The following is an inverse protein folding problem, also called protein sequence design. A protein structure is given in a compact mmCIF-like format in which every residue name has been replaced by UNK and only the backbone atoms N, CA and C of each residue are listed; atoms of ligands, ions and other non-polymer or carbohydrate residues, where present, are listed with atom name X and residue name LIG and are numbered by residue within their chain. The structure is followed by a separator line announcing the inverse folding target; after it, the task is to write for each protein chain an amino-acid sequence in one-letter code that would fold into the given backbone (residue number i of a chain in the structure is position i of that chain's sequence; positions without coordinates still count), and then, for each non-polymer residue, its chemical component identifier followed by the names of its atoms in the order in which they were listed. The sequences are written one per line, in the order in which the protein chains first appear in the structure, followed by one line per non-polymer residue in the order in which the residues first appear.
data_IF_226685268619
#
_entry.id   IF_226685268619
#
_cell.length_a   1.000
_cell.length_b   1.000
_cell.length_c   1.000
_cell.angle_alpha   90.00
_cell.angle_beta   90.00
_cell.angle_gamma   90.00
#
_symmetry.space_group_name_H-M   'P 1'
#
loop_
_entity.id
_entity.type
_entity.pdbx_description
1 polymer ?
#
# COMPACT_ATOMS: atom_id res chain seq x y z
N UNK A 1 -28.77 -21.22 2.68
CA UNK A 1 -28.96 -20.10 3.78
C UNK A 1 -27.88 -20.22 4.49
N UNK A 2 -26.83 -19.23 3.91
CA UNK A 2 -25.52 -18.65 4.21
C UNK A 2 -25.18 -18.16 5.86
N UNK A 3 -24.97 -18.66 7.12
CA UNK A 3 -24.59 -18.24 8.04
C UNK A 3 -23.46 -17.37 7.74
N UNK A 4 -23.50 -15.69 7.83
CA UNK A 4 -22.30 -15.62 7.99
C UNK A 4 -21.94 -15.02 9.66
N UNK A 5 -20.77 -15.97 9.97
CA UNK A 5 -20.49 -15.68 11.38
C UNK A 5 -19.72 -14.41 11.33
N UNK A 6 -20.68 -13.72 12.03
CA UNK A 6 -19.97 -12.08 12.79
C UNK A 6 -18.65 -12.45 13.33
N UNK A 7 -17.30 -11.80 13.36
CA UNK A 7 -16.35 -11.48 14.36
C UNK A 7 -16.95 -11.28 15.46
N UNK A 8 -16.50 -11.35 16.59
CA UNK A 8 -17.29 -10.76 17.60
C UNK A 8 -15.80 -9.74 17.89
N UNK A 9 -15.44 -9.47 17.56
CA UNK A 9 -13.81 -8.76 17.37
C UNK A 9 -13.74 -7.05 16.90
N UNK A 10 -15.07 -6.78 17.00
CA UNK A 10 -15.18 -5.25 16.49
C UNK A 10 -15.99 -4.29 17.40
N UNK A 11 -16.18 -4.93 18.53
CA UNK A 11 -17.20 -4.28 19.48
C UNK A 11 -16.49 -3.09 20.76
N UNK A 12 -15.23 -3.13 20.81
CA UNK A 12 -14.52 -2.34 21.53
C UNK A 12 -13.91 -1.33 21.42
N UNK A 13 -13.29 -0.86 19.99
CA UNK A 13 -12.62 0.17 19.45
C UNK A 13 -13.74 1.33 18.77
N UNK A 14 -14.29 1.95 18.67
CA UNK A 14 -14.77 3.02 18.41
C UNK A 14 -14.94 4.31 19.36
N UNK A 15 -13.72 4.50 18.73
CA UNK A 15 -12.83 5.93 19.42
C UNK A 15 -13.63 7.14 19.91
N UNK A 16 -15.49 6.89 18.81
CA UNK A 16 -16.08 8.33 18.61
C UNK A 16 -17.10 7.85 20.03
N UNK A 17 -16.70 6.96 20.87
CA UNK A 17 -17.74 7.17 22.22
C UNK A 17 -17.46 7.13 23.63
N UNK A 18 -17.84 8.09 24.08
CA UNK A 18 -17.12 8.61 25.10
C UNK A 18 -17.99 8.53 26.19
N UNK A 19 -17.43 7.92 27.57
CA UNK A 19 -17.91 7.75 28.79
C UNK A 19 -17.84 9.02 29.46
N UNK A 20 -19.19 8.96 29.80
CA UNK A 20 -18.83 10.88 30.82
C UNK A 20 -18.92 10.24 32.34
N UNK A 21 -19.19 11.27 33.17
CA UNK A 21 -18.85 10.81 34.10
C UNK A 21 -19.73 10.14 35.34
N UNK A 22 -21.00 10.04 34.47
CA UNK A 22 -21.95 9.59 34.95
C UNK A 22 -22.35 8.07 34.33
N UNK A 23 -21.15 7.55 33.63
CA UNK A 23 -21.31 6.48 33.40
C UNK A 23 -21.83 5.84 32.15
N UNK A 24 -22.79 7.27 31.37
CA UNK A 24 -23.28 7.14 30.14
C UNK A 24 -22.58 7.20 28.90
N UNK A 25 -22.35 6.00 27.99
CA UNK A 25 -22.00 5.73 26.88
C UNK A 25 -22.44 7.03 25.83
N UNK A 26 -21.18 7.96 25.11
CA UNK A 26 -22.10 9.10 24.16
C UNK A 26 -21.14 8.93 23.08
N UNK A 27 -21.78 8.59 22.01
CA UNK A 27 -21.57 9.17 20.57
C UNK A 27 -21.50 9.85 19.71
N UNK A 28 -20.62 10.88 20.05
CA UNK A 28 -20.11 12.16 18.86
C UNK A 28 -19.16 12.03 18.15
N UNK A 29 -19.69 11.54 16.75
CA UNK A 29 -18.26 11.93 15.32
C UNK A 29 -18.67 13.06 14.95
N UNK A 30 -19.29 14.22 15.09
CA UNK A 30 -19.81 15.13 14.39
C UNK A 30 -18.57 16.42 14.15
N UNK A 31 -17.99 16.16 12.92
CA UNK A 31 -17.00 17.14 12.55
C UNK A 31 -17.12 18.52 11.76
N UNK A 32 -17.42 19.89 12.25
CA UNK A 32 -17.56 21.12 11.23
C UNK A 32 -16.71 20.89 10.32
N UNK A 33 -15.53 20.40 10.22
CA UNK A 33 -14.21 20.35 8.90
C UNK A 33 -14.48 19.82 7.79
N UNK A 34 -15.65 18.93 7.95
CA UNK A 34 -15.88 17.97 6.82
C UNK A 34 -16.48 18.76 5.76
N UNK A 35 -16.04 18.94 4.58
CA UNK A 35 -16.45 19.20 2.74
C UNK A 35 -16.80 18.46 1.98
N UNK A 36 -17.85 18.06 1.84
CA UNK A 36 -18.56 17.14 0.50
C UNK A 36 -17.60 17.82 -0.68
N UNK A 37 -17.46 16.56 -1.75
CA UNK A 37 -16.61 17.13 -2.62
C UNK A 37 -17.74 17.08 -3.93
N UNK A 38 -17.62 18.22 -4.30
CA UNK A 38 -18.42 18.94 -5.26
C UNK A 38 -18.21 18.29 -7.10
N UNK A 39 -19.52 18.85 -7.55
CA UNK A 39 -19.61 18.15 -9.18
C UNK A 39 -18.42 18.95 -9.92
N UNK A 40 -17.91 20.42 -9.84
CA UNK A 40 -17.03 21.11 -10.45
C UNK A 40 -15.55 19.98 -10.08
N UNK A 41 -15.37 20.13 -8.67
CA UNK A 41 -14.29 19.47 -8.33
C UNK A 41 -13.94 17.91 -8.88
N UNK A 42 -14.97 16.96 -8.75
CA UNK A 42 -14.96 16.07 -9.74
C UNK A 42 -14.72 15.96 -11.44
N UNK A 43 -15.24 17.41 -11.55
CA UNK A 43 -15.29 16.95 -12.97
C UNK A 43 -13.56 17.74 -13.96
N UNK A 44 -12.90 19.05 -12.59
CA UNK A 44 -11.63 19.42 -12.63
C UNK A 44 -10.81 17.84 -12.74
N UNK A 45 -10.88 17.16 -11.52
CA UNK A 45 -9.96 15.82 -11.50
C UNK A 45 -10.27 15.15 -12.62
N UNK A 46 -11.46 15.03 -13.09
CA UNK A 46 -11.34 14.25 -14.44
C UNK A 46 -10.86 14.79 -15.62
N UNK A 47 -11.17 15.99 -15.75
CA UNK A 47 -10.48 17.01 -16.44
C UNK A 47 -8.78 16.73 -16.81
N UNK A 48 -7.97 17.24 -15.35
CA UNK A 48 -6.82 17.45 -15.25
C UNK A 48 -6.07 15.60 -15.60
N UNK A 49 -7.16 14.56 -15.76
CA UNK A 49 -6.18 13.37 -16.25
C UNK A 49 -7.07 12.90 -17.74
N UNK A 50 -7.64 13.53 -18.38
CA UNK A 50 -7.85 13.52 -20.02
C UNK A 50 -9.65 12.49 -20.07
N UNK A 51 -9.99 12.48 -19.07
CA UNK A 51 -11.37 11.84 -18.86
C UNK A 51 -12.10 12.68 -19.65
N UNK A 52 -13.72 11.85 -20.11
CA UNK A 52 -14.57 12.83 -20.00
C UNK A 52 -15.62 13.58 -18.54
N UNK A 53 -15.86 14.96 -18.92
CA UNK A 53 -16.00 15.29 -17.69
C UNK A 53 -17.54 15.18 -17.38
N UNK A 54 -18.82 15.27 -18.38
CA UNK A 54 -20.22 14.73 -18.34
C UNK A 54 -20.08 13.90 -16.66
N UNK A 55 -21.12 14.46 -15.89
CA UNK A 55 -21.15 13.32 -14.23
C UNK A 55 -22.17 13.43 -14.56
N UNK A 56 -23.21 12.54 -14.49
CA UNK A 56 -24.36 12.01 -14.34
C UNK A 56 -24.73 11.68 -13.12
N UNK A 57 -24.02 11.13 -12.04
CA UNK A 57 -24.34 10.49 -10.74
C UNK A 57 -23.06 10.64 -9.83
N UNK A 58 -23.48 11.62 -9.21
CA UNK A 58 -22.60 12.36 -7.69
C UNK A 58 -22.06 11.35 -6.89
N UNK A 59 -23.37 10.30 -6.54
CA UNK A 59 -23.50 9.31 -5.13
C UNK A 59 -22.51 8.32 -5.00
N UNK A 60 -22.05 7.62 -5.73
CA UNK A 60 -20.57 6.67 -6.29
C UNK A 60 -19.45 8.08 -5.37
N UNK A 61 -19.46 9.15 -6.05
CA UNK A 61 -17.83 10.03 -5.97
C UNK A 61 -18.14 10.28 -4.79
N UNK A 62 -19.14 11.00 -3.98
CA UNK A 62 -19.23 11.33 -2.47
C UNK A 62 -19.18 10.65 -1.73
N UNK A 63 -19.32 9.17 -1.78
CA UNK A 63 -19.24 7.98 -1.12
C UNK A 63 -18.31 7.40 -1.06
N UNK A 64 -17.17 7.66 -2.70
CA UNK A 64 -15.54 7.50 -2.19
C UNK A 64 -14.74 8.30 -0.97
N UNK A 65 -15.62 9.34 -0.45
CA UNK A 65 -14.92 10.27 0.60
C UNK A 65 -14.78 9.93 1.96
N UNK A 66 -16.16 8.99 2.19
CA UNK A 66 -16.76 8.86 3.62
C UNK A 66 -15.57 7.95 4.52
N UNK A 67 -15.46 8.01 4.99
CA UNK A 67 -14.79 7.38 5.86
C UNK A 67 -15.39 6.82 7.01
N UNK A 68 -15.33 5.46 7.37
CA UNK A 68 -15.87 4.64 8.38
C UNK A 68 -16.25 5.54 9.38
N UNK A 69 -15.37 6.22 10.20
CA UNK A 69 -15.60 6.59 11.47
C UNK A 69 -16.95 7.75 11.39
N UNK A 70 -17.80 8.21 9.94
CA UNK A 70 -18.77 9.33 9.78
C UNK A 70 -19.77 8.45 8.98
N UNK A 71 -19.91 6.75 9.47
CA UNK A 71 -21.15 6.24 9.62
C UNK A 71 -21.82 6.00 10.21
N UNK A 72 -23.51 5.45 10.32
CA UNK A 72 -24.04 5.80 11.44
C UNK A 72 -24.06 4.27 12.18
N UNK A 73 -24.19 4.19 13.07
CA UNK A 73 -24.18 3.26 14.04
C UNK A 73 -25.66 2.25 13.89
N UNK A 74 -25.44 0.90 13.53
CA UNK A 74 -26.47 0.13 13.83
C UNK A 74 -27.39 0.46 14.98
N UNK A 75 -28.50 0.52 15.03
CA UNK A 75 -29.57 1.00 16.36
C UNK A 75 -29.37 -0.28 17.74
N UNK A 76 -29.73 -1.63 17.02
CA UNK A 76 -29.32 -2.49 17.75
C UNK A 76 -27.88 -2.71 18.92
N UNK A 77 -26.98 -2.46 18.19
CA UNK A 77 -25.63 -1.80 18.61
C UNK A 77 -25.54 -0.86 20.11
N UNK A 78 -26.35 0.40 19.53
CA UNK A 78 -26.15 1.45 20.49
C UNK A 78 -27.20 0.73 21.68
N UNK A 79 -28.56 0.48 21.38
CA UNK A 79 -29.34 -0.19 22.55
C UNK A 79 -28.85 -1.32 23.25
N UNK A 80 -27.90 -2.04 23.10
CA UNK A 80 -27.07 -3.44 23.80
C UNK A 80 -25.91 -2.60 24.10
N UNK A 81 -25.52 -1.28 24.08
CA UNK A 81 -24.70 -0.83 25.13
C UNK A 81 -24.69 0.23 25.28
N UNK A 82 -26.27 0.27 25.73
CA UNK A 82 -26.84 1.97 26.21
C UNK A 82 -25.99 3.66 25.77
N UNK A 83 -25.76 3.59 24.36
CA UNK A 83 -25.00 4.21 23.77
C UNK A 83 -26.07 5.41 23.19
N UNK A 84 -25.73 6.78 23.37
CA UNK A 84 -26.54 7.91 23.61
C UNK A 84 -25.92 8.51 22.15
N UNK A 85 -26.87 8.46 20.89
CA UNK A 85 -26.45 9.93 19.45
C UNK A 85 -26.36 10.96 20.45
N UNK A 86 -25.30 11.89 19.96
CA UNK A 86 -25.46 13.48 19.95
C UNK A 86 -26.52 13.55 19.14
N UNK A 87 -27.29 14.55 19.50
CA UNK A 87 -28.12 14.92 18.25
C UNK A 87 -27.12 16.09 17.04
N UNK A 88 -27.56 16.00 15.95
CA UNK A 88 -26.89 16.87 14.71
C UNK A 88 -26.68 18.35 15.18
N UNK A 89 -25.04 18.96 15.02
CA UNK A 89 -24.64 20.21 15.07
C UNK A 89 -25.61 20.84 13.49
N UNK A 90 -26.13 21.78 13.58
CA UNK A 90 -26.69 22.62 12.19
C UNK A 90 -25.55 22.66 11.52
N UNK A 91 -23.95 22.93 11.67
CA UNK A 91 -22.86 23.28 10.81
C UNK A 91 -21.92 21.93 10.40
N UNK A 92 -22.81 20.69 10.88
CA UNK A 92 -21.99 19.41 10.66
C UNK A 92 -22.83 18.67 9.96
N UNK A 93 -22.43 18.03 8.70
CA UNK A 93 -22.83 17.19 7.84
C UNK A 93 -23.86 15.32 8.54
N UNK A 94 -25.04 15.33 7.78
CA UNK A 94 -25.02 13.99 8.18
C UNK A 94 -24.29 12.92 8.11
N UNK A 95 -24.65 12.18 9.19
CA UNK A 95 -23.87 10.52 9.30
C UNK A 95 -24.21 9.56 7.52
N UNK A 96 -23.42 9.40 6.90
CA UNK A 96 -23.22 8.57 5.99
C UNK A 96 -23.85 7.28 6.45
N UNK A 97 -24.75 6.17 5.72
CA UNK A 97 -25.09 4.90 5.67
C UNK A 97 -24.33 3.77 5.05
N UNK A 98 -23.17 4.94 4.34
CA UNK A 98 -22.08 3.55 4.06
C UNK A 98 -20.71 4.29 3.92
N UNK A 99 -19.66 3.38 4.36
CA UNK A 99 -18.43 3.67 3.99
C UNK A 99 -17.62 3.73 2.67
N UNK A 100 -16.63 4.14 2.22
CA UNK A 100 -15.99 4.18 1.49
C UNK A 100 -15.23 2.55 1.11
N UNK A 101 -15.23 1.61 1.95
CA UNK A 101 -14.08 0.48 2.18
C UNK A 101 -14.66 -0.07 1.08
N UNK A 102 -15.59 -0.45 0.93
CA UNK A 102 -16.30 -1.72 -0.14
C UNK A 102 -15.92 -0.95 -1.71
N UNK A 103 -15.55 0.30 -2.04
CA UNK A 103 -15.08 1.37 -3.45
C UNK A 103 -13.82 0.99 -3.18
N UNK A 104 -12.75 1.26 -1.83
CA UNK A 104 -11.61 0.72 -1.20
C UNK A 104 -11.07 -0.81 -1.93
N UNK A 105 -11.78 -1.93 -1.47
CA UNK A 105 -11.39 -2.87 -1.84
C UNK A 105 -11.75 -2.97 -3.66
N UNK A 106 -12.41 -2.47 -4.18
CA UNK A 106 -12.49 -2.59 -5.27
C UNK A 106 -11.55 -2.21 -6.38
N UNK A 107 -11.27 -0.64 -6.16
CA UNK A 107 -9.94 0.06 -6.40
C UNK A 107 -8.99 -0.50 -6.72
N UNK A 108 -8.25 -1.09 -5.40
CA UNK A 108 -6.97 -1.70 -5.19
C UNK A 108 -6.80 -2.66 -5.96
N UNK A 109 -8.07 -3.67 -6.20
CA UNK A 109 -7.65 -4.59 -7.30
C UNK A 109 -7.43 -3.93 -8.64
N UNK A 110 -8.27 -2.79 -9.33
CA UNK A 110 -8.45 -2.33 -10.19
C UNK A 110 -7.14 -1.28 -10.80
N UNK A 111 -6.39 -0.94 -9.40
CA UNK A 111 -5.09 -0.21 -9.74
C UNK A 111 -3.87 -1.33 -9.90
N UNK A 112 -3.89 -2.38 -9.02
CA UNK A 112 -3.19 -3.22 -9.53
C UNK A 112 -3.07 -3.84 -10.59
N UNK A 113 -4.01 -4.68 -11.15
CA UNK A 113 -4.37 -4.77 -12.53
C UNK A 113 -3.87 -3.80 -13.57
N UNK A 114 -3.95 -2.55 -13.49
CA UNK A 114 -3.65 -1.22 -14.70
C UNK A 114 -2.35 -1.25 -14.31
N UNK A 115 -1.73 -1.31 -13.39
CA UNK A 115 0.49 -0.97 -13.30
C UNK A 115 0.50 -2.30 -13.46
N UNK A 116 0.19 -3.45 -13.42
CA UNK A 116 0.63 -4.73 -13.86
C UNK A 116 0.88 -4.22 -15.92
N UNK A 117 -0.25 -4.38 -15.99
CA UNK A 117 -0.42 -4.10 -17.14
C UNK A 117 0.48 -3.55 -17.73
N UNK A 118 0.19 -1.98 -17.24
CA UNK A 118 0.94 -0.61 -17.90
C UNK A 118 2.81 -1.13 -17.46
N UNK A 119 3.11 -1.74 -16.76
CA UNK A 119 4.74 -2.31 -16.60
C UNK A 119 4.84 -3.36 -17.63
N UNK A 120 4.41 -4.11 -18.29
CA UNK A 120 4.34 -5.64 -18.77
C UNK A 120 4.33 -4.94 -20.16
N UNK A 121 3.88 -3.59 -20.20
CA UNK A 121 4.00 -3.09 -21.63
C UNK A 121 5.43 -1.96 -21.91
N UNK A 122 5.00 -1.36 -20.91
CA UNK A 122 6.00 -0.52 -20.82
C UNK A 122 7.48 -0.91 -20.59
N UNK A 123 7.93 -2.00 -20.41
CA UNK A 123 9.13 -2.87 -20.02
C UNK A 123 9.27 -4.37 -20.44
N UNK A 124 9.24 -4.64 -22.23
CA UNK A 124 9.01 -5.91 -22.96
C UNK A 124 10.18 -6.89 -22.25
N UNK A 125 11.34 -6.18 -22.47
CA UNK A 125 12.94 -6.93 -21.80
C UNK A 125 12.86 -7.42 -20.73
N UNK A 126 12.49 -6.56 -19.84
CA UNK A 126 12.51 -6.87 -18.26
C UNK A 126 11.55 -8.08 -17.53
N UNK A 127 11.83 -9.04 -16.47
CA UNK A 127 11.85 -10.20 -16.15
C UNK A 127 10.79 -9.62 -14.88
N UNK A 128 9.91 -11.07 -14.83
CA UNK A 128 8.84 -10.55 -13.45
C UNK A 128 9.51 -10.55 -12.60
N UNK A 129 10.39 -10.46 -12.07
CA UNK A 129 10.94 -10.08 -10.26
C UNK A 129 11.02 -8.67 -10.60
N UNK A 130 11.78 -7.67 -11.51
CA UNK A 130 11.84 -6.05 -11.64
C UNK A 130 10.18 -5.84 -11.89
N UNK A 131 9.44 -6.34 -12.20
CA UNK A 131 8.23 -5.55 -13.05
C UNK A 131 7.56 -5.96 -11.44
N UNK A 132 7.40 -6.82 -10.67
CA UNK A 132 7.01 -7.12 -9.55
C UNK A 132 7.54 -6.50 -8.23
N UNK A 133 8.70 -5.70 -8.56
CA UNK A 133 9.20 -4.65 -7.67
C UNK A 133 9.26 -3.39 -7.76
N UNK A 134 9.27 -2.96 -9.56
CA UNK A 134 8.77 -1.49 -9.36
C UNK A 134 6.68 -1.40 -9.25
N UNK A 135 5.71 -2.47 -9.42
CA UNK A 135 4.75 -2.77 -9.16
C UNK A 135 4.70 -2.09 -7.83
N UNK A 136 5.48 -3.03 -6.73
CA UNK A 136 5.37 -2.58 -5.17
C UNK A 136 5.49 -1.14 -5.08
N UNK A 137 6.47 -0.73 -5.54
CA UNK A 137 6.94 0.98 -5.37
C UNK A 137 5.97 1.99 -5.88
N UNK A 138 5.37 1.48 -6.97
CA UNK A 138 4.20 2.73 -7.22
C UNK A 138 2.78 2.22 -6.67
N UNK A 139 2.54 1.13 -6.14
CA UNK A 139 0.72 0.79 -5.73
C UNK A 139 0.85 1.00 -4.25
N UNK A 140 2.80 1.11 -3.46
CA UNK A 140 2.41 1.27 -2.09
C UNK A 140 1.57 2.22 -1.17
N UNK A 141 0.82 1.83 -0.49
CA UNK A 141 -0.29 3.10 -0.04
C UNK A 141 0.42 4.15 0.51
N UNK A 142 1.57 4.21 0.70
CA UNK A 142 2.52 5.72 0.76
C UNK A 142 2.94 6.36 -0.73
N UNK A 143 3.22 5.76 -1.11
CA UNK A 143 3.53 6.51 -2.89
C UNK A 143 1.99 6.81 -3.16
N UNK A 144 1.45 5.76 -3.77
CA UNK A 144 -0.47 6.33 -3.86
C UNK A 144 -1.21 7.77 -2.74
N UNK A 145 -0.75 7.42 -1.79
CA UNK A 145 -1.02 8.56 -0.53
C UNK A 145 -0.48 10.43 -0.96
N UNK A 146 0.99 9.72 -1.23
CA UNK A 146 1.58 11.31 -1.86
C UNK A 146 0.99 11.68 -3.27
N UNK A 147 0.44 10.65 -4.03
CA UNK A 147 -0.31 11.44 -5.11
C UNK A 147 -1.53 11.80 -4.96
N UNK A 148 -2.69 11.01 -3.95
CA UNK A 148 -3.83 11.54 -3.48
C UNK A 148 -3.65 12.98 -2.70
N UNK A 149 -2.74 13.21 -2.04
CA UNK A 149 -2.20 14.58 -1.20
C UNK A 149 -1.68 15.37 -2.31
N UNK A 150 -1.40 15.42 -3.44
CA UNK A 150 -0.74 16.04 -4.52
C UNK A 150 -1.85 16.86 -5.59
N UNK A 151 -2.96 15.24 -5.53
CA UNK A 151 -3.97 15.72 -6.17
C UNK A 151 -5.00 16.50 -5.49
N UNK A 152 -4.84 17.01 -4.27
CA UNK A 152 -5.91 17.64 -3.11
C UNK A 152 -6.96 16.78 -2.17
N UNK A 153 -6.98 15.26 -2.77
CA UNK A 153 -8.01 14.58 -2.73
C UNK A 153 -8.75 14.46 -0.76
N UNK A 154 -7.58 14.31 0.54
CA UNK A 154 -7.43 14.93 1.60
C UNK A 154 -8.49 16.15 2.16
N UNK A 155 -8.84 17.05 1.04
CA UNK A 155 -9.69 18.24 1.51
C UNK A 155 -11.43 18.02 1.54
N UNK A 156 -11.63 16.63 0.59
CA UNK A 156 -13.34 16.45 0.72
C UNK A 156 -13.25 14.80 1.39
N UNK A 157 -11.99 14.30 2.20
CA UNK A 157 -12.58 13.21 3.38
C UNK A 157 -13.08 13.78 4.43
N UNK A 158 -14.18 12.76 4.47
CA UNK A 158 -15.04 12.97 5.49
C UNK A 158 -15.00 12.07 6.68
N UNK A 159 -14.37 12.74 8.15
CA UNK A 159 -14.00 11.95 9.21
C UNK A 159 -14.95 12.28 10.29
N UNK A 160 -15.27 11.62 11.12
CA UNK A 160 -15.34 11.59 12.93
C UNK A 160 -14.68 12.89 13.28
N UNK A 161 -14.74 13.66 14.42
CA UNK A 161 -14.32 14.44 15.00
C UNK A 161 -12.67 13.84 15.72
N UNK A 162 -12.98 12.78 16.26
CA UNK A 162 -12.06 11.84 16.99
C UNK A 162 -10.67 11.07 15.77
N UNK A 163 -11.15 10.73 14.48
CA UNK A 163 -10.26 10.34 13.13
C UNK A 163 -9.51 11.70 12.74
N UNK A 164 -10.34 12.80 12.58
CA UNK A 164 -9.82 13.94 12.54
C UNK A 164 -8.46 14.25 13.93
N UNK A 165 -8.71 14.24 15.17
CA UNK A 165 -7.74 14.69 16.02
C UNK A 165 -6.53 13.96 15.80
N UNK A 166 -6.54 11.99 15.35
CA UNK A 166 -5.76 11.33 14.97
C UNK A 166 -4.77 12.21 14.00
N UNK A 167 -4.99 13.02 13.04
CA UNK A 167 -4.54 13.40 11.67
C UNK A 167 -4.75 12.39 11.00
N UNK A 168 -5.90 11.73 10.60
CA UNK A 168 -6.37 10.91 9.52
C UNK A 168 -6.12 11.38 8.50
N UNK A 169 -6.63 12.51 8.33
CA UNK A 169 -6.64 13.39 6.61
C UNK A 169 -5.00 13.47 6.22
N UNK A 170 -4.13 13.66 6.84
CA UNK A 170 -3.04 13.83 6.10
C UNK A 170 -2.22 12.51 6.65
N UNK A 171 -2.60 11.35 7.34
CA UNK A 171 -2.27 10.05 6.85
C UNK A 171 -1.80 9.43 5.56
N UNK A 172 -0.84 9.04 4.75
CA UNK A 172 -0.57 8.94 3.66
C UNK A 172 -1.11 7.36 3.22
N UNK A 173 -0.95 6.44 4.50
CA UNK A 173 -1.45 4.74 4.06
C UNK A 173 -3.30 5.21 4.08
N UNK A 174 -3.72 6.20 4.82
CA UNK A 174 -5.16 6.50 4.58
C UNK A 174 -5.48 7.14 3.50
N UNK A 175 -4.69 8.07 2.35
CA UNK A 175 -5.14 9.01 1.42
C UNK A 175 -4.66 7.59 0.20
N UNK A 176 -3.56 6.67 0.62
CA UNK A 176 -3.83 5.45 -0.81
C UNK A 176 -5.04 4.93 -0.63
N UNK A 177 -5.60 4.49 0.27
CA UNK A 177 -6.81 4.14 0.50
C UNK A 177 -7.88 4.82 -0.03
N UNK A 178 -8.01 6.29 0.27
CA UNK A 178 -9.19 7.09 -0.34
C UNK A 178 -8.77 6.90 -1.89
N UNK A 179 -7.81 7.10 -2.32
CA UNK A 179 -7.78 6.98 -3.43
C UNK A 179 -8.43 5.61 -4.22
N UNK A 180 -7.90 4.84 -4.08
CA UNK A 180 -8.56 3.06 -4.34
C UNK A 180 -9.46 3.37 -4.46
N UNK A 181 -10.58 4.34 -3.27
CA UNK A 181 -11.87 4.05 -2.93
C UNK A 181 -12.52 5.12 -4.16
N UNK A 182 -11.76 6.54 -4.67
CA UNK A 182 -11.89 7.01 -5.83
C UNK A 182 -12.00 6.35 -7.35
N UNK A 183 -11.15 5.76 -7.33
CA UNK A 183 -10.86 4.80 -8.74
C UNK A 183 -12.05 3.80 -8.51
N UNK A 184 -12.04 3.57 -7.74
CA UNK A 184 -13.39 2.32 -7.79
C UNK A 184 -14.54 2.49 -7.93
N UNK A 185 -14.65 4.04 -7.34
CA UNK A 185 -16.21 4.24 -7.71
C UNK A 185 -15.86 5.46 -9.48
N UNK A 186 -14.94 5.57 -10.11
CA UNK A 186 -14.82 5.87 -11.42
C UNK A 186 -15.19 4.75 -12.28
N UNK A 187 -14.74 3.71 -11.55
CA UNK A 187 -14.59 2.12 -12.39
C UNK A 187 -16.07 2.30 -12.28
N UNK A 188 -16.86 1.95 -11.37
CA UNK A 188 -18.27 1.85 -11.33
C UNK A 188 -18.89 2.80 -11.88
N UNK A 189 -18.70 4.11 -11.77
CA UNK A 189 -19.59 5.28 -12.42
C UNK A 189 -19.52 5.26 -13.98
N UNK A 190 -18.43 4.87 -14.71
CA UNK A 190 -18.39 4.51 -15.97
C UNK A 190 -19.19 2.74 -16.83
N UNK A 191 -18.96 2.31 -15.75
CA UNK A 191 -19.30 0.81 -16.03
C UNK A 191 -21.29 0.82 -16.41
N UNK A 192 -21.75 2.00 -15.68
CA UNK A 192 -23.13 2.24 -15.54
C UNK A 192 -23.46 2.99 -16.81
N UNK A 193 -22.92 3.30 -18.02
CA UNK A 193 -22.92 3.53 -19.46
C UNK A 193 -23.48 2.34 -20.17
N UNK A 194 -24.76 2.35 -20.19
CA UNK A 194 -24.97 0.76 -21.17
C UNK A 194 -24.33 1.49 -22.72
N UNK A 195 -23.67 0.72 -23.09
CA UNK A 195 -22.87 1.01 -24.15
C UNK A 195 -24.44 0.12 -25.33
N UNK A 196 -25.11 0.82 -26.06
CA UNK A 196 -25.93 0.39 -26.65
C UNK A 196 -25.05 -0.31 -28.26
N UNK A 197 -25.23 -1.53 -28.53
CA UNK A 197 -24.40 -1.95 -29.70
C UNK A 197 -26.20 -2.52 -30.69
N UNK A 198 -26.02 -2.28 -31.84
CA UNK A 198 -27.07 -2.29 -32.81
C UNK A 198 -27.69 -4.19 -32.83
N UNK A 199 -27.35 -4.91 -32.58
CA UNK A 199 -27.35 -6.41 -32.48
C UNK A 199 -27.98 -6.92 -31.04
N UNK A 200 -27.41 -5.90 -29.80
CA UNK A 200 -28.02 -6.61 -28.56
C UNK A 200 -27.16 -7.63 -28.05
N UNK A 201 -25.76 -7.92 -28.50
CA UNK A 201 -25.10 -9.04 -28.48
C UNK A 201 -24.04 -9.06 -27.02
N UNK A 202 -23.62 -7.78 -26.82
CA UNK A 202 -23.08 -7.48 -25.15
C UNK A 202 -24.08 -7.65 -24.55
N UNK A 203 -25.36 -6.94 -24.74
CA UNK A 203 -26.29 -6.75 -23.40
C UNK A 203 -26.27 -8.33 -22.73
N UNK A 204 -26.26 -9.04 -22.69
CA UNK A 204 -26.20 -10.41 -22.68
C UNK A 204 -25.05 -11.00 -22.06
N UNK A 205 -23.96 -10.87 -22.49
CA UNK A 205 -22.89 -11.45 -22.12
C UNK A 205 -21.82 -10.24 -21.32
N UNK A 206 -22.06 -9.17 -20.76
CA UNK A 206 -21.10 -8.13 -20.35
C UNK A 206 -22.11 -6.80 -20.20
N UNK A 207 -22.35 -6.99 -18.68
CA UNK A 207 -23.14 -5.87 -17.86
C UNK A 207 -22.29 -4.71 -17.75
N UNK A 208 -21.25 -4.69 -18.57
CA UNK A 208 -19.34 -3.84 -18.29
C UNK A 208 -19.79 -2.77 -19.99
N UNK A 209 -19.78 -1.46 -18.34
CA UNK A 209 -19.14 -0.25 -19.93
C UNK A 209 -17.70 0.07 -19.94
N UNK A 210 -17.42 1.21 -20.93
CA UNK A 210 -16.07 1.63 -20.47
C UNK A 210 -15.24 1.70 -19.26
N UNK A 211 -16.01 1.57 -17.72
CA UNK A 211 -15.13 1.67 -17.11
C UNK A 211 -13.60 1.21 -16.71
N UNK A 212 -13.21 0.10 -17.50
CA UNK A 212 -11.72 -0.33 -17.33
C UNK A 212 -10.70 0.86 -17.99
N UNK A 213 -11.64 1.04 -19.25
CA UNK A 213 -10.82 1.57 -19.89
C UNK A 213 -10.31 2.91 -19.64
N UNK A 214 -11.68 3.98 -18.67
CA UNK A 214 -11.36 5.14 -18.54
C UNK A 214 -10.82 4.93 -16.78
N UNK A 215 -10.65 3.68 -16.43
CA UNK A 215 -9.85 3.57 -14.86
C UNK A 215 -8.10 3.33 -15.58
N UNK A 216 -7.81 2.46 -16.71
CA UNK A 216 -6.69 2.29 -17.40
C UNK A 216 -6.19 3.54 -17.86
N UNK A 217 -7.01 4.67 -18.40
CA UNK A 217 -6.64 5.83 -18.50
C UNK A 217 -6.10 6.56 -17.80
N UNK A 218 -7.25 6.76 -16.87
CA UNK A 218 -6.78 7.51 -15.15
C UNK A 218 -5.48 7.18 -14.52
N UNK A 219 -5.30 5.87 -14.40
CA UNK A 219 -4.14 5.48 -13.78
C UNK A 219 -3.17 5.56 -14.41
N UNK A 220 -2.91 5.67 -15.95
CA UNK A 220 -2.02 5.75 -16.77
C UNK A 220 -1.65 6.91 -16.88
N UNK A 221 -2.06 7.85 -16.66
CA UNK A 221 -1.84 9.29 -16.69
C UNK A 221 -1.42 9.91 -15.94
N UNK A 222 -1.96 9.08 -14.48
CA UNK A 222 -1.51 9.62 -13.19
C UNK A 222 0.40 8.78 -13.05
N UNK A 223 0.04 7.41 -13.64
CA UNK A 223 1.81 7.78 -13.04
C UNK A 223 2.68 8.49 -14.43
N UNK A 224 2.05 8.30 -15.43
CA UNK A 224 2.93 9.23 -16.30
C UNK A 224 3.20 10.58 -15.63
N UNK A 225 2.66 11.41 -14.79
CA UNK A 225 2.74 12.90 -14.33
C UNK A 225 3.66 13.04 -12.68
N UNK A 226 2.98 11.54 -12.30
CA UNK A 226 3.50 11.96 -10.65
C UNK A 226 4.71 10.93 -10.66
N UNK A 227 5.20 10.00 -11.14
CA UNK A 227 6.23 8.60 -11.50
C UNK A 227 7.49 9.43 -11.36
N UNK A 228 8.61 9.75 -11.00
CA UNK A 228 10.05 9.92 -11.66
C UNK A 228 10.38 8.51 -12.05
N UNK A 229 10.13 8.65 -13.36
CA UNK A 229 10.95 6.89 -13.82
C UNK A 229 12.32 6.93 -13.64
N UNK A 230 13.24 8.32 -13.49
CA UNK A 230 14.63 7.70 -13.54
C UNK A 230 15.21 7.49 -11.79
N UNK A 231 14.25 8.60 -10.99
CA UNK A 231 14.41 7.96 -9.65
C UNK A 231 13.95 6.64 -9.33
N UNK A 232 12.68 5.81 -9.72
CA UNK A 232 12.49 4.84 -9.87
C UNK A 232 13.65 3.24 -10.12
N UNK A 233 13.91 3.85 -11.14
CA UNK A 233 14.98 2.59 -12.21
C UNK A 233 16.05 2.94 -11.43
N UNK A 234 16.87 4.05 -10.71
CA UNK A 234 18.19 4.24 -10.42
C UNK A 234 18.00 3.85 -8.53
N UNK A 235 17.12 4.24 -8.00
CA UNK A 235 17.23 3.47 -6.94
C UNK A 235 16.27 2.45 -6.55
N UNK A 236 17.44 1.21 -6.77
CA UNK A 236 16.98 -0.19 -6.35
C UNK A 236 17.56 -0.65 -5.33
N UNK A 237 16.73 0.18 -4.77
CA UNK A 237 17.15 0.07 -2.82
C UNK A 237 16.60 -1.15 -2.22
N UNK A 238 16.35 -2.39 -3.01
CA UNK A 238 16.32 -3.98 -2.93
C UNK A 238 17.44 -4.50 -2.79
N UNK A 239 18.73 -4.13 -2.16
CA UNK A 239 19.78 -4.83 -2.37
C UNK A 239 20.06 -6.03 -1.73
N UNK A 240 18.71 -6.17 -0.83
CA UNK A 240 18.72 -7.69 -0.39
C UNK A 240 18.00 -8.79 -0.97
N UNK A 241 17.55 -8.16 -2.22
CA UNK A 241 16.94 -9.12 -3.24
C UNK A 241 18.15 -9.05 -4.28
N UNK A 242 19.10 -8.17 -4.73
CA UNK A 242 20.06 -8.19 -5.92
C UNK A 242 21.06 -9.07 -5.20
N UNK A 243 21.53 -9.16 -4.01
CA UNK A 243 22.50 -9.72 -3.24
C UNK A 243 21.73 -11.49 -3.35
N UNK A 244 21.02 -11.57 -2.79
CA UNK A 244 20.10 -13.14 -2.83
C UNK A 244 20.35 -13.93 -4.23
N UNK A 245 19.34 -12.65 -5.22
CA UNK A 245 19.65 -13.48 -6.83
C UNK A 245 21.44 -13.55 -7.27
N UNK A 246 22.10 -13.18 -6.57
CA UNK A 246 23.30 -13.32 -7.20
C UNK A 246 23.92 -14.57 -6.05
N UNK A 247 24.19 -14.43 -4.93
CA UNK A 247 24.41 -15.65 -4.23
C UNK A 247 23.52 -16.71 -4.66
N UNK A 248 22.52 -16.96 -4.68
CA UNK A 248 21.38 -18.26 -5.32
C UNK A 248 22.10 -18.54 -6.59
N UNK A 249 22.26 -17.98 -7.60
CA UNK A 249 22.86 -18.03 -8.85
C UNK A 249 23.91 -18.84 -8.96
N UNK A 250 24.70 -18.64 -7.93
CA UNK A 250 26.33 -19.12 -7.83
C UNK A 250 26.54 -20.13 -7.04
N UNK A 251 25.66 -20.00 -6.04
CA UNK A 251 26.06 -21.19 -4.72
C UNK A 251 24.61 -22.22 -4.63
N UNK A 252 23.67 -21.44 -4.99
CA UNK A 252 22.34 -22.57 -4.86
C UNK A 252 21.75 -22.34 -3.42
N UNK A 253 22.11 -21.53 -2.47
CA UNK A 253 21.95 -21.27 -1.22
C UNK A 253 20.80 -19.46 -0.69
N UNK A 254 20.74 -19.16 0.30
CA UNK A 254 20.06 -17.65 0.46
C UNK A 254 21.41 -17.47 1.85
N UNK A 255 21.71 -15.86 1.50
CA UNK A 255 22.55 -15.55 2.44
C UNK A 255 21.70 -14.85 3.86
N UNK A 256 22.59 -15.24 4.84
CA UNK A 256 22.46 -15.36 5.97
C UNK A 256 21.94 -13.96 6.98
N UNK A 257 20.98 -13.44 7.69
CA UNK A 257 21.11 -11.97 8.38
C UNK A 257 21.20 -11.84 9.36
N UNK A 258 22.34 -11.79 10.20
CA UNK A 258 22.58 -11.96 11.80
C UNK A 258 22.58 -10.61 12.49
N UNK A 259 21.70 -10.85 13.41
CA UNK A 259 21.89 -8.99 14.73
C UNK A 259 23.31 -9.31 15.05
N UNK A 260 24.33 -8.60 14.93
CA UNK A 260 25.54 -8.29 15.73
C UNK A 260 25.59 -7.44 16.93
N UNK A 261 24.99 -6.65 16.69
CA UNK A 261 24.42 -5.40 17.75
C UNK A 261 23.60 -4.89 18.07
N UNK A 262 22.75 -4.38 19.07
CA UNK A 262 21.72 -3.68 18.85
C UNK A 262 21.82 -2.61 20.44
N UNK A 263 21.90 -1.28 19.75
CA UNK A 263 21.95 -0.58 20.70
C UNK A 263 20.56 0.51 20.60
N UNK A 264 20.64 1.33 21.64
CA UNK A 264 18.85 2.18 21.64
C UNK A 264 19.17 3.64 21.43
N UNK A 265 20.40 3.66 21.29
CA UNK A 265 20.84 4.94 20.08
C UNK A 265 20.93 5.06 18.87
N UNK A 266 21.42 3.99 18.41
CA UNK A 266 21.94 3.93 16.93
C UNK A 266 21.27 2.71 16.21
N UNK A 267 20.60 2.55 17.23
CA UNK A 267 19.58 1.05 16.41
C UNK A 267 20.59 -0.31 16.25
N UNK A 268 20.10 -1.16 15.08
CA UNK A 268 20.44 -2.32 14.97
C UNK A 268 21.99 -2.60 14.26
N UNK A 269 23.07 -3.43 14.45
CA UNK A 269 23.73 -3.52 13.46
C UNK A 269 23.79 -4.92 12.86
N UNK A 270 23.30 -5.20 11.87
CA UNK A 270 23.16 -6.42 10.87
C UNK A 270 24.88 -7.00 10.24
N UNK A 271 24.48 -7.85 10.12
CA UNK A 271 25.76 -8.61 8.89
C UNK A 271 25.35 -9.77 8.12
N UNK A 272 25.69 -10.11 7.16
CA UNK A 272 25.29 -10.43 6.09
C UNK A 272 26.59 -12.09 6.11
N UNK A 273 25.99 -13.08 5.82
CA UNK A 273 26.97 -14.17 5.78
C UNK A 273 26.44 -14.98 4.61
N UNK A 274 27.27 -15.92 4.56
CA UNK A 274 27.09 -16.86 3.25
C UNK A 274 27.80 -18.16 3.49
N UNK A 275 26.84 -19.22 4.31
CA UNK A 275 27.29 -20.23 4.80
C UNK A 275 27.50 -21.34 4.30
N UNK A 276 28.31 -21.94 3.91
CA UNK A 276 28.41 -23.08 2.87
C UNK A 276 28.97 -24.32 3.33
N UNK A 277 28.15 -25.83 2.91
CA UNK A 277 28.75 -26.98 3.51
C UNK A 277 28.96 -27.27 5.10
N UNK A 278 27.95 -26.51 5.66
CA UNK A 278 27.62 -26.33 7.11
C UNK A 278 26.57 -25.74 7.54
N UNK A 279 25.67 -26.18 8.58
CA UNK A 279 24.22 -25.30 9.11
C UNK A 279 25.06 -23.75 9.72
N UNK A 280 24.27 -22.95 9.41
CA UNK A 280 24.63 -21.53 10.36
C UNK A 280 24.02 -21.83 11.72
N UNK A 281 23.57 -22.76 12.25
CA UNK A 281 23.28 -23.21 14.14
C UNK A 281 24.74 -23.32 14.41
N UNK A 282 25.15 -23.87 13.84
CA UNK A 282 26.32 -24.74 14.18
C UNK A 282 27.98 -23.99 13.84
N UNK A 283 27.92 -22.60 13.42
CA UNK A 283 28.97 -22.09 13.56
C UNK A 283 29.08 -20.59 14.45
N UNK A 284 29.95 -20.01 14.64
CA UNK A 284 29.84 -19.11 15.44
C UNK A 284 30.82 -18.34 14.56
N UNK A 285 30.11 -16.86 14.41
CA UNK A 285 30.14 -15.62 13.24
C UNK A 285 31.62 -14.73 13.64
N UNK A 286 32.08 -14.93 14.86
CA UNK A 286 33.62 -14.51 14.88
C UNK A 286 34.73 -15.48 13.63
N UNK A 287 34.22 -16.83 13.78
CA UNK A 287 34.88 -17.25 13.02
C UNK A 287 34.93 -17.46 11.42
N UNK A 288 34.46 -16.32 10.70
CA UNK A 288 33.84 -16.28 9.28
C UNK A 288 35.25 -15.09 8.93
N UNK A 289 35.48 -16.04 7.63
CA UNK A 289 36.41 -15.30 6.86
C UNK A 289 35.83 -14.13 6.32
N UNK A 290 36.28 -12.86 6.19
CA UNK A 290 36.21 -11.84 5.29
C UNK A 290 35.68 -11.88 4.09
N UNK A 291 34.98 -12.04 3.04
CA UNK A 291 34.75 -11.64 1.90
C UNK A 291 35.91 -10.64 0.94
N UNK A 292 36.32 -10.24 1.50
CA UNK A 292 37.90 -9.87 1.04
C UNK A 292 38.64 -10.00 0.86
N UNK A 293 39.18 -11.35 1.10
CA UNK A 293 40.25 -12.49 1.33
C UNK A 293 40.06 -13.08 0.39
N UNK A 294 39.13 -12.49 -0.58
CA UNK A 294 38.60 -13.39 -2.09
C UNK A 294 38.65 -12.22 -2.86
N UNK A 295 38.73 -12.98 -4.44
CA UNK A 295 39.05 -11.84 -5.76
C UNK A 295 37.56 -11.83 -6.30
N UNK A 296 36.93 -12.58 -6.05
CA UNK A 296 35.38 -13.16 -6.68
C UNK A 296 35.00 -14.30 -6.43
N UNK A 297 33.80 -14.79 -6.75
CA UNK A 297 32.67 -15.98 -6.19
C UNK A 297 33.62 -17.06 -6.79
N UNK A 298 34.23 -17.08 -7.55
CA UNK A 298 34.94 -18.31 -8.14
C UNK A 298 36.30 -18.83 -7.65
N UNK A 299 36.53 -18.26 -6.89
CA UNK A 299 37.86 -18.05 -5.78
C UNK A 299 37.18 -18.95 -4.49
N UNK A 300 36.34 -18.28 -3.73
CA UNK A 300 34.95 -18.89 -2.71
C UNK A 300 34.49 -20.06 -3.72
N UNK A 301 34.52 -20.51 -4.46
CA UNK A 301 34.14 -22.57 -5.14
C UNK A 301 34.91 -23.36 -5.06
N UNK A 302 36.24 -22.31 -5.52
CA UNK A 302 37.68 -22.98 -5.79
C UNK A 302 38.15 -23.25 -3.92
N UNK A 303 38.12 -22.43 -3.30
CA UNK A 303 38.18 -22.78 -1.30
C UNK A 303 37.10 -23.65 -1.36
N UNK A 304 35.75 -24.00 -1.43
CA UNK A 304 35.01 -24.73 -0.69
C UNK A 304 34.82 -26.35 -1.20
N UNK A 305 35.69 -26.26 -2.51
CA UNK A 305 36.26 -27.60 -3.36
C UNK A 305 37.23 -28.31 -1.88
N UNK A 306 38.28 -27.34 -1.79
CA UNK A 306 39.33 -28.21 -1.33
C UNK A 306 38.82 -27.89 0.96
N UNK A 307 38.28 -27.15 1.05
CA UNK A 307 37.67 -27.19 2.65
C UNK A 307 36.25 -27.52 3.09
N UNK A 308 35.70 -28.10 2.19
CA UNK A 308 34.00 -28.28 2.45
C UNK A 308 33.41 -27.87 2.91
N UNK A 309 33.68 -26.65 3.37
CA UNK A 309 32.79 -25.60 4.44
C UNK A 309 33.27 -24.14 4.21
N UNK A 310 32.75 -23.56 4.44
CA UNK A 310 33.25 -21.96 4.71
C UNK A 310 31.48 -21.42 5.32
N UNK A 311 32.21 -20.30 6.15
CA UNK A 311 31.53 -18.92 6.88
C UNK A 311 32.02 -17.66 6.24
N UNK A 312 31.45 -17.20 5.02
CA UNK A 312 32.06 -15.89 5.03
C UNK A 312 31.03 -14.62 5.27
N UNK A 313 31.67 -13.43 5.81
CA UNK A 313 30.76 -12.44 6.28
C UNK A 313 31.33 -11.84 4.92
N UNK A 314 30.35 -10.88 4.66
CA UNK A 314 29.88 -10.37 3.77
C UNK A 314 30.02 -8.94 3.09
N UNK A 315 29.24 -8.78 4.22
CA UNK A 315 29.05 -6.90 4.98
C UNK A 315 28.44 -6.67 5.97
N UNK A 316 28.47 -5.09 6.28
CA UNK A 316 27.49 -4.55 8.00
C UNK A 316 27.01 -3.68 7.57
N UNK A 317 25.79 -3.51 8.20
CA UNK A 317 24.87 -2.18 7.89
C UNK A 317 24.17 -2.35 9.34
N UNK A 318 24.16 -0.72 9.77
CA UNK A 318 23.55 -0.30 11.14
C UNK A 318 22.57 0.99 10.82
N UNK A 319 21.06 0.60 11.42
CA UNK A 319 20.12 1.39 11.01
C UNK A 319 19.41 1.15 12.10
N UNK A 320 18.41 2.23 12.59
CA UNK A 320 17.46 2.59 13.80
C UNK A 320 16.27 0.95 13.53
N UNK A 321 16.07 0.92 12.24
CA UNK A 321 15.11 -0.20 11.58
C UNK A 321 15.88 -1.62 11.21
N UNK A 322 15.45 -2.46 12.05
CA UNK A 322 16.48 -3.69 11.58
C UNK A 322 15.96 -4.10 10.13
N UNK A 323 15.09 -4.03 9.06
CA UNK A 323 15.08 -4.30 7.76
C UNK A 323 16.31 -3.54 7.19
N UNK A 324 16.06 -1.65 7.40
CA UNK A 324 16.91 -0.97 6.87
C UNK A 324 18.89 -1.42 7.09
N UNK A 325 18.98 -1.32 8.53
CA UNK A 325 20.07 -2.35 8.93
C UNK A 325 20.53 -3.50 7.67
N UNK A 326 19.72 -4.19 7.61
CA UNK A 326 20.07 -5.48 6.22
C UNK A 326 20.06 -5.02 5.22
N UNK A 327 19.54 -3.92 4.61
CA UNK A 327 19.48 -3.24 3.47
C UNK A 327 21.09 -2.87 2.96
N UNK A 328 21.82 -2.24 3.82
CA UNK A 328 22.97 -1.42 4.19
C UNK A 328 23.72 -2.37 4.08
N UNK A 329 23.93 -3.08 4.78
CA UNK A 329 24.49 -4.59 4.71
C UNK A 329 24.63 -5.37 3.42
N UNK A 330 23.61 -5.14 2.95
CA UNK A 330 23.71 -5.97 1.57
C UNK A 330 24.21 -4.84 0.24
N UNK A 331 23.53 -3.82 0.51
CA UNK A 331 24.35 -2.94 -0.04
C UNK A 331 26.08 -2.92 -0.17
N UNK A 332 26.87 -2.67 0.93
CA UNK A 332 28.27 -2.83 1.59
C UNK A 332 28.40 -4.39 1.08
N UNK A 333 27.83 -5.46 0.97
CA UNK A 333 28.34 -6.71 0.41
C UNK A 333 28.54 -6.49 -1.37
N UNK A 334 27.53 -5.75 -1.67
CA UNK A 334 27.34 -5.67 -3.00
C UNK A 334 28.30 -5.32 -3.90
N UNK A 335 29.52 -4.06 -2.88
CA UNK A 335 30.51 -3.31 -3.56
C UNK A 335 31.64 -3.93 -3.90
N UNK A 336 31.28 -5.41 -3.39
CA UNK A 336 32.95 -6.09 -3.54
C UNK A 336 32.47 -7.40 -4.05
N UNK A 337 31.25 -7.37 -5.42
CA UNK A 337 30.77 -8.28 -5.93
C UNK A 337 30.72 -7.50 -7.55
N UNK A 338 30.92 -6.29 -7.58
CA UNK A 338 30.82 -5.86 -8.92
C UNK A 338 32.51 -6.14 -9.32
#
# INVERSE_FOLDING_TARGET
MYYIRMSEKNILNDDDVVRLEDETMVFNPYNPLNTEITLNDVQSILSKYGLPTQVFNMSLYKRAFVHRSYTKRPNFENLAQNITIVERPNDCMPLSSKSNERLEFLGDGILELITKYYLYRRFPKENEGFMTEKKIAIVKNEAIGKIALEMQLHKWLILSKHAEEKKIRTNLKKLGCLFEAFLGALFLYFNKIVVKDEENWFQNMFVTGPGFQMAQKFVENIIEKHIDWIALIQNDDNYKNILQVKVQKEFKVTPHYLEMEHDMEFGYKMGVYLCLGQSIHNVNCKDALNINEFKDFKEVQEYIQVHSKILLFMGEGQHKIKRKAEQTACFEALKYLE
#
